data_IF_566517059047
#
_entry.id   IF_566517059047
#
_cell.length_a   1.000
_cell.length_b   1.000
_cell.length_c   1.000
_cell.angle_alpha   90.00
_cell.angle_beta   90.00
_cell.angle_gamma   90.00
#
_symmetry.space_group_name_H-M   'P 1'
#
loop_
_entity.id
_entity.type
_entity.pdbx_description
1 polymer ?
#
# COMPACT_ATOMS: atom_id res chain seq x y z
N UNK A 1 -35.49 -5.08 26.52
CA UNK A 1 -35.41 -4.74 25.73
C UNK A 1 -33.97 -3.95 25.27
N UNK A 2 -33.25 -4.78 24.74
CA UNK A 2 -31.94 -4.75 24.06
C UNK A 2 -31.78 -3.54 23.28
N UNK A 3 -30.48 -2.55 23.64
CA UNK A 3 -30.34 -1.47 22.44
C UNK A 3 -29.43 -2.27 21.58
N UNK A 4 -29.90 -1.72 20.11
CA UNK A 4 -29.11 -2.37 19.11
C UNK A 4 -27.69 -2.11 19.10
N UNK A 5 -26.74 -2.71 19.05
CA UNK A 5 -25.72 -3.13 19.10
C UNK A 5 -25.20 -2.04 17.51
N UNK A 6 -24.55 -0.69 17.43
CA UNK A 6 -24.18 0.16 16.83
C UNK A 6 -23.22 -0.42 15.66
N UNK A 7 -23.58 -1.24 14.26
CA UNK A 7 -22.31 -1.60 13.67
C UNK A 7 -20.95 -0.80 13.55
N UNK A 8 -19.83 -1.04 14.03
CA UNK A 8 -18.84 -0.36 13.65
C UNK A 8 -18.45 0.11 12.25
N UNK A 9 -18.88 0.99 11.91
CA UNK A 9 -18.27 1.19 9.84
C UNK A 9 -17.18 1.74 10.29
N UNK A 10 -16.03 1.27 10.04
CA UNK A 10 -15.02 2.30 9.78
C UNK A 10 -14.65 3.61 9.72
N UNK A 11 -15.05 4.61 10.08
CA UNK A 11 -14.65 5.75 9.83
C UNK A 11 -13.16 5.63 8.98
N UNK A 12 -13.36 5.97 8.00
CA UNK A 12 -12.30 6.32 6.90
C UNK A 12 -11.43 7.10 7.51
N UNK A 13 -9.66 6.81 7.51
CA UNK A 13 -8.93 7.43 8.18
C UNK A 13 -8.22 6.74 9.84
N UNK A 14 -7.22 5.94 9.64
CA UNK A 14 -6.39 5.80 10.88
C UNK A 14 -4.84 5.22 10.12
N UNK A 15 -3.94 5.39 9.62
CA UNK A 15 -2.86 6.28 10.57
C UNK A 15 -2.18 5.51 11.61
N UNK A 16 -1.20 4.49 10.77
CA UNK A 16 0.03 4.04 11.59
C UNK A 16 1.22 4.75 11.56
N UNK A 17 1.81 5.81 12.24
CA UNK A 17 3.04 6.59 12.41
C UNK A 17 3.02 7.73 11.15
N UNK A 18 2.73 8.82 11.11
CA UNK A 18 3.21 9.88 10.47
C UNK A 18 2.51 10.45 9.12
N UNK A 19 2.03 9.60 8.66
CA UNK A 19 1.08 10.54 7.54
C UNK A 19 -0.12 11.58 7.95
N UNK A 20 0.03 12.34 7.91
CA UNK A 20 -1.44 13.69 7.83
C UNK A 20 -1.01 14.29 6.21
N UNK A 21 -1.97 14.48 5.29
CA UNK A 21 -2.17 15.56 4.79
C UNK A 21 -3.79 16.03 5.16
N UNK A 22 -4.10 16.57 5.56
CA UNK A 22 -5.17 17.56 5.04
C UNK A 22 -4.98 18.92 5.00
N UNK A 23 -5.34 19.67 3.97
CA UNK A 23 -5.38 21.25 3.57
C UNK A 23 -6.74 21.51 3.07
N UNK A 24 -7.70 21.84 4.13
CA UNK A 24 -8.20 22.40 4.04
C UNK A 24 -9.05 23.60 4.96
N UNK A 25 -8.44 24.72 4.82
CA UNK A 25 -9.30 25.54 5.40
C UNK A 25 -8.30 26.17 7.35
N UNK A 26 -7.21 26.80 7.16
CA UNK A 26 -7.38 27.82 8.33
C UNK A 26 -6.07 26.61 9.24
N UNK A 27 -5.18 26.96 9.45
CA UNK A 27 -4.50 26.80 10.69
C UNK A 27 -3.43 25.65 11.11
N UNK A 28 -2.28 25.88 10.22
CA UNK A 28 -0.74 25.36 10.59
C UNK A 28 -0.72 24.23 11.54
N UNK A 29 -0.50 22.68 10.81
CA UNK A 29 -0.28 22.00 11.75
C UNK A 29 0.70 21.43 10.56
N UNK A 30 2.18 21.25 10.38
CA UNK A 30 2.83 21.21 9.53
C UNK A 30 4.06 19.96 10.35
N UNK A 31 3.62 18.61 9.19
CA UNK A 31 4.78 18.16 9.20
C UNK A 31 4.87 17.42 7.92
N UNK A 32 6.12 17.95 7.81
CA UNK A 32 6.88 17.81 6.28
C UNK A 32 7.28 16.21 6.39
N UNK A 33 6.51 15.23 5.63
CA UNK A 33 7.73 13.77 5.48
C UNK A 33 8.56 14.24 4.05
N UNK A 34 9.62 14.22 3.80
CA UNK A 34 10.69 14.26 2.90
C UNK A 34 10.28 13.21 1.69
N UNK A 35 9.64 13.52 0.82
CA UNK A 35 9.75 12.16 -0.11
C UNK A 35 10.28 11.15 -0.39
N UNK A 36 12.28 11.42 -0.11
CA UNK A 36 12.77 10.29 0.56
C UNK A 36 12.60 9.44 1.52
N UNK A 37 11.82 10.14 2.42
CA UNK A 37 11.66 9.15 3.50
C UNK A 37 10.17 7.98 3.54
N UNK A 38 9.12 8.19 2.14
CA UNK A 38 8.37 7.19 1.97
C UNK A 38 8.94 5.85 1.46
N UNK A 39 8.41 4.70 1.68
CA UNK A 39 8.66 3.57 1.10
C UNK A 39 8.97 3.90 -0.31
N UNK A 40 9.56 2.62 -0.73
CA UNK A 40 9.83 2.80 -2.52
C UNK A 40 8.70 1.97 -3.25
N UNK A 41 7.87 1.22 -2.24
CA UNK A 41 7.46 -0.33 -2.83
C UNK A 41 5.83 0.10 -2.66
N UNK A 42 5.23 -0.12 -2.55
CA UNK A 42 3.94 -0.01 -2.59
C UNK A 42 2.83 -1.31 -3.06
N UNK A 43 1.43 -1.93 -2.34
CA UNK A 43 0.62 -2.68 -3.17
C UNK A 43 -0.19 -1.66 -4.00
N UNK A 44 -1.08 -1.86 -4.07
CA UNK A 44 -2.24 -1.43 -5.27
C UNK A 44 -3.50 -1.55 -4.38
N UNK A 45 -4.17 -1.07 -3.65
CA UNK A 45 -5.21 -1.62 -3.03
C UNK A 45 -6.82 -1.41 -4.01
N UNK A 46 -7.00 -0.09 -4.39
CA UNK A 46 -7.57 0.45 -5.29
C UNK A 46 -6.96 1.21 -6.68
N UNK A 47 -7.45 1.07 -8.07
CA UNK A 47 -7.57 1.96 -9.38
C UNK A 47 -8.19 2.33 -9.80
N UNK A 48 -8.73 3.21 -10.13
CA UNK A 48 -9.67 3.77 -10.93
C UNK A 48 -9.15 4.64 -11.99
N UNK A 49 -9.74 4.19 -13.09
CA UNK A 49 -9.52 5.18 -14.36
C UNK A 49 -10.50 6.13 -15.14
N UNK A 50 -10.73 7.13 -15.70
CA UNK A 50 -11.85 7.74 -16.06
C UNK A 50 -10.93 8.76 -17.10
N UNK A 51 -11.62 8.61 -18.80
CA UNK A 51 -11.37 8.94 -19.86
C UNK A 51 -11.79 10.60 -19.66
N UNK A 52 -10.64 11.35 -19.52
CA UNK A 52 -10.76 12.74 -19.83
C UNK A 52 -11.47 13.22 -21.62
N UNK A 53 -12.20 14.92 -21.47
CA UNK A 53 -12.83 15.17 -22.55
C UNK A 53 -11.26 15.41 -23.57
N UNK A 54 -10.02 15.75 -23.50
CA UNK A 54 -8.69 15.50 -24.23
C UNK A 54 -7.90 14.68 -24.89
N UNK A 55 -8.97 13.36 -24.44
CA UNK A 55 -8.11 11.98 -24.72
C UNK A 55 -6.86 11.41 -24.25
N UNK A 56 -7.22 12.17 -23.02
CA UNK A 56 -5.65 11.24 -21.72
C UNK A 56 -6.61 10.95 -20.63
N UNK A 57 -6.57 9.91 -20.22
CA UNK A 57 -7.14 9.10 -19.30
C UNK A 57 -6.14 9.91 -17.92
N UNK A 58 -7.33 9.97 -16.59
CA UNK A 58 -7.24 10.54 -15.81
C UNK A 58 -7.26 8.91 -14.90
N UNK A 59 -5.95 8.79 -13.81
CA UNK A 59 -5.84 7.74 -13.16
C UNK A 59 -5.69 7.58 -11.47
N UNK A 60 -6.68 7.05 -10.92
CA UNK A 60 -6.63 7.57 -9.16
C UNK A 60 -5.88 6.29 -8.56
N UNK A 61 -5.62 5.97 -7.81
CA UNK A 61 -5.19 4.36 -7.16
C UNK A 61 -4.86 4.92 -5.94
N UNK A 62 -5.25 3.95 -4.59
CA UNK A 62 -4.91 4.12 -3.52
C UNK A 62 -3.83 2.67 -3.11
N UNK A 63 -2.92 3.53 -2.39
CA UNK A 63 -1.88 2.29 -2.73
C UNK A 63 -1.05 2.26 -1.04
N UNK A 64 -0.60 1.57 -0.47
CA UNK A 64 -0.30 0.54 0.69
C UNK A 64 1.04 -0.04 0.92
N UNK A 65 1.42 0.50 1.99
CA UNK A 65 2.62 0.15 3.30
C UNK A 65 2.22 -0.17 4.37
N UNK A 66 3.22 -0.55 5.33
CA UNK A 66 2.61 -0.80 6.85
C UNK A 66 3.13 1.16 7.38
N UNK A 67 4.16 1.78 6.74
CA UNK A 67 4.73 2.93 7.10
C UNK A 67 3.79 4.16 6.48
N UNK A 68 3.17 3.56 5.39
CA UNK A 68 2.42 4.77 4.49
C UNK A 68 1.04 4.23 3.54
N UNK A 69 0.57 4.51 3.28
CA UNK A 69 -0.61 4.63 2.90
C UNK A 69 -1.22 6.08 2.06
N UNK A 70 -1.34 6.01 0.84
CA UNK A 70 -1.49 7.36 -0.15
C UNK A 70 -2.33 7.09 -1.41
N UNK A 71 -3.37 7.56 -1.57
CA UNK A 71 -4.09 8.20 -2.98
C UNK A 71 -3.27 8.97 -3.73
N UNK A 72 -3.17 8.85 -4.82
CA UNK A 72 -2.31 9.13 -5.23
C UNK A 72 -3.17 9.35 -6.72
N UNK A 73 -2.88 10.29 -7.77
CA UNK A 73 -3.27 10.63 -8.94
C UNK A 73 -2.70 10.94 -10.21
N UNK A 74 -2.69 10.60 -11.44
CA UNK A 74 -1.98 11.33 -12.60
C UNK A 74 -2.53 10.82 -14.02
N UNK A 75 -2.21 11.20 -14.52
CA UNK A 75 -2.37 11.84 -16.03
C UNK A 75 -1.42 10.94 -17.00
N UNK A 76 -2.31 10.21 -17.99
CA UNK A 76 -1.85 9.39 -19.36
C UNK A 76 -2.48 9.75 -20.34
N UNK A 77 -1.88 9.44 -21.61
CA UNK A 77 -2.42 9.30 -22.84
C UNK A 77 -2.67 7.92 -23.51
N UNK A 78 -1.72 6.88 -22.38
CA UNK A 78 -2.32 5.65 -22.40
C UNK A 78 -2.27 5.39 -21.60
N UNK A 79 -3.30 4.11 -20.92
CA UNK A 79 -3.14 3.39 -19.71
C UNK A 79 -2.01 1.73 -19.59
N UNK A 80 -1.35 1.72 -18.77
CA UNK A 80 -0.72 0.82 -18.79
C UNK A 80 -1.41 -0.71 -18.02
N UNK A 81 -1.63 -1.53 -18.66
CA UNK A 81 -2.76 -2.45 -18.56
C UNK A 81 -2.16 -3.72 -17.44
N UNK A 82 -0.79 -3.41 -17.15
CA UNK A 82 -0.28 -3.98 -15.95
C UNK A 82 -0.43 -3.92 -14.72
N UNK A 83 -0.92 -2.44 -14.57
CA UNK A 83 -1.57 -1.68 -13.49
C UNK A 83 -2.87 -3.03 -13.00
N UNK A 84 -2.79 -2.86 -11.71
CA UNK A 84 -4.27 -3.87 -11.89
C UNK A 84 -4.05 -4.18 -9.67
N UNK A 85 -4.95 -4.10 -8.93
CA UNK A 85 -5.72 -4.56 -7.48
C UNK A 85 -4.52 -5.49 -7.37
N UNK A 86 -4.18 -5.49 -6.25
CA UNK A 86 -3.20 -5.83 -5.51
C UNK A 86 -1.25 -6.03 -6.10
N UNK A 87 -1.25 -4.90 -7.25
CA UNK A 87 0.13 -5.06 -8.06
C UNK A 87 1.09 -4.66 -7.19
N UNK A 88 2.10 -4.67 -7.17
CA UNK A 88 3.40 -4.24 -6.35
C UNK A 88 3.73 -3.38 -7.12
N UNK A 89 4.16 -1.92 -6.63
CA UNK A 89 3.99 -0.76 -7.67
C UNK A 89 5.12 -0.02 -7.06
N UNK A 90 5.78 0.65 -7.51
CA UNK A 90 7.17 2.19 -7.08
C UNK A 90 6.04 3.47 -7.62
N UNK A 91 6.12 4.47 -6.95
CA UNK A 91 6.25 5.65 -7.46
C UNK A 91 6.87 6.38 -8.35
N UNK A 92 6.93 6.98 -9.46
CA UNK A 92 7.34 7.38 -10.32
C UNK A 92 6.76 9.25 -9.90
N UNK A 93 7.57 9.42 -9.59
CA UNK A 93 7.44 11.42 -9.01
C UNK A 93 7.22 12.51 -10.02
N UNK A 94 6.59 13.12 -10.14
CA UNK A 94 6.20 14.71 -11.01
C UNK A 94 7.63 15.98 -10.90
N UNK A 95 8.09 15.59 -9.78
CA UNK A 95 8.75 16.51 -9.13
C UNK A 95 8.65 16.58 -7.46
N UNK A 96 8.42 17.60 -6.96
CA UNK A 96 8.21 17.22 -5.46
C UNK A 96 7.12 17.29 -5.52
N UNK A 97 6.77 16.63 -4.13
CA UNK A 97 5.54 16.09 -3.49
C UNK A 97 4.31 17.40 -3.35
N UNK A 98 3.51 17.10 -4.34
CA UNK A 98 2.28 18.25 -4.27
C UNK A 98 1.15 17.20 -3.82
N UNK A 99 -0.21 18.00 -3.93
CA UNK A 99 -1.48 17.33 -3.53
C UNK A 99 -1.80 17.69 -4.37
N UNK A 100 -3.23 17.62 -4.62
CA UNK A 100 -4.62 17.88 -5.59
C UNK A 100 -6.10 17.47 -4.59
N UNK A 101 -7.07 17.85 -3.72
CA UNK A 101 -7.95 17.41 -3.55
C UNK A 101 -7.87 16.01 -2.37
N UNK A 102 -6.85 16.01 -2.02
CA UNK A 102 -6.62 14.57 -1.16
C UNK A 102 -5.77 13.45 -1.77
N UNK A 103 -5.76 13.74 -3.03
CA UNK A 103 -4.89 12.87 -3.72
C UNK A 103 -3.23 13.30 -4.04
N UNK A 104 -2.29 12.59 -3.56
CA UNK A 104 -0.78 13.16 -4.19
C UNK A 104 -0.50 12.90 -5.38
N UNK A 105 -0.22 14.08 -6.51
CA UNK A 105 0.19 13.57 -7.72
C UNK A 105 1.37 13.57 -7.98
N UNK A 106 1.44 12.55 -8.73
CA UNK A 106 2.88 11.05 -9.76
C UNK A 106 2.38 12.01 -10.65
N UNK A 107 3.78 11.16 -11.65
CA UNK A 107 3.97 10.95 -12.82
C UNK A 107 3.32 9.73 -13.30
N UNK A 108 3.60 8.54 -12.67
CA UNK A 108 2.94 7.20 -12.80
C UNK A 108 3.50 6.46 -11.31
N UNK A 109 2.67 5.33 -11.98
CA UNK A 109 2.82 4.44 -10.86
C UNK A 109 3.68 2.90 -11.78
N UNK A 110 4.95 2.31 -11.60
CA UNK A 110 5.64 1.50 -11.97
C UNK A 110 5.70 0.24 -11.51
N UNK A 111 4.80 -0.67 -12.05
CA UNK A 111 4.48 -2.25 -12.01
C UNK A 111 6.43 -2.70 -11.46
N UNK A 112 6.30 -3.31 -10.37
CA UNK A 112 7.61 -4.52 -10.29
C UNK A 112 7.56 -5.78 -11.65
N UNK A 113 8.31 -5.98 -12.18
CA UNK A 113 8.40 -6.70 -13.08
C UNK A 113 9.22 -8.56 -12.43
N UNK A 114 9.60 -8.06 -11.34
CA UNK A 114 10.63 -9.84 -10.42
C UNK A 114 10.85 -9.31 -9.42
N UNK A 115 10.89 -10.28 -8.51
CA UNK A 115 10.88 -10.40 -7.22
C UNK A 115 12.43 -10.13 -6.71
N UNK A 116 12.72 -9.12 -5.80
CA UNK A 116 14.07 -8.66 -5.11
C UNK A 116 13.86 -8.82 -4.34
N UNK A 117 14.89 -9.61 -3.64
CA UNK A 117 15.19 -10.35 -2.23
C UNK A 117 15.14 -8.58 -0.62
N UNK A 118 15.28 -7.62 -1.54
CA UNK A 118 15.43 -6.38 -0.75
C UNK A 118 13.86 -5.64 -0.26
N UNK A 119 13.06 -6.26 -0.55
CA UNK A 119 11.42 -6.05 -0.25
C UNK A 119 10.98 -7.05 0.66
N UNK A 120 10.38 -6.21 1.55
CA UNK A 120 9.43 -7.14 2.65
C UNK A 120 8.30 -7.29 2.20
N UNK A 121 7.49 -8.23 1.34
CA UNK A 121 6.20 -8.15 0.89
C UNK A 121 5.33 -8.38 2.28
N UNK A 122 5.93 -8.71 3.46
CA UNK A 122 4.72 -8.88 4.50
C UNK A 122 4.08 -6.59 5.01
N UNK A 123 5.14 -6.31 4.64
CA UNK A 123 5.05 -4.78 4.96
C UNK A 123 3.99 -4.27 3.72
N UNK A 124 3.44 -4.93 2.56
CA UNK A 124 2.90 -4.20 1.44
C UNK A 124 1.20 -5.21 2.04
N UNK A 125 0.89 -6.03 2.93
CA UNK A 125 0.00 -6.81 3.30
C UNK A 125 -0.98 -5.81 3.98
N UNK A 126 -2.26 -5.01 3.04
CA UNK A 126 -2.96 -4.58 3.41
C UNK A 126 -4.25 -5.15 4.68
N UNK A 127 -4.56 -4.12 5.54
CA UNK A 127 -5.18 -4.73 6.54
C UNK A 127 -6.64 -5.23 6.30
N UNK A 128 -7.14 -5.11 5.09
CA UNK A 128 -8.44 -6.34 4.53
C UNK A 128 -8.20 -7.61 4.60
N UNK A 129 -6.47 -8.04 4.35
CA UNK A 129 -6.04 -9.32 4.29
C UNK A 129 -5.73 -10.04 5.35
N UNK A 130 -5.03 -9.03 6.43
CA UNK A 130 -5.22 -9.52 8.06
C UNK A 130 -4.88 -8.64 8.54
N UNK A 131 -6.08 -8.89 9.85
CA UNK A 131 -6.46 -7.89 11.05
C UNK A 131 -5.70 -8.12 12.03
N UNK A 132 -5.22 -9.02 12.30
CA UNK A 132 -3.98 -9.37 13.45
C UNK A 132 -2.70 -8.86 12.93
N UNK A 133 -2.39 -7.32 13.22
CA UNK A 133 -1.30 -6.72 12.84
C UNK A 133 0.03 -7.32 13.70
N UNK A 134 -0.17 -7.69 14.88
CA UNK A 134 0.76 -8.12 15.46
C UNK A 134 1.78 -9.36 15.00
N UNK A 135 0.58 -10.22 14.22
CA UNK A 135 1.18 -11.73 13.77
C UNK A 135 2.01 -11.23 12.54
N UNK A 136 1.42 -10.46 11.74
CA UNK A 136 2.57 -9.59 10.83
C UNK A 136 3.79 -9.21 11.47
N UNK A 137 3.54 -8.54 12.51
CA UNK A 137 5.02 -8.14 12.79
C UNK A 137 6.06 -8.69 13.08
N UNK A 138 5.68 -9.93 13.82
CA UNK A 138 6.30 -10.94 14.27
C UNK A 138 6.75 -11.70 13.11
N UNK A 139 6.16 -11.59 12.27
CA UNK A 139 6.61 -12.54 11.02
C UNK A 139 7.75 -11.53 10.14
N UNK A 140 7.65 -10.38 10.04
CA UNK A 140 8.08 -9.78 9.28
C UNK A 140 9.48 -9.60 10.13
N UNK A 141 9.73 -9.60 11.43
CA UNK A 141 10.84 -10.02 12.32
C UNK A 141 11.63 -10.88 11.85
N UNK A 142 10.87 -12.03 11.93
CA UNK A 142 11.73 -13.72 11.39
C UNK A 142 11.94 -13.70 9.86
N UNK A 143 11.43 -12.93 8.90
CA UNK A 143 11.70 -12.50 7.53
C UNK A 143 12.87 -12.21 7.67
N UNK A 144 12.91 -11.02 8.48
CA UNK A 144 14.25 -9.87 8.41
C UNK A 144 15.56 -10.36 8.94
N UNK A 145 15.30 -11.56 9.81
CA UNK A 145 15.91 -12.38 10.26
C UNK A 145 17.16 -13.55 8.90
N UNK A 146 15.93 -13.98 7.98
CA UNK A 146 16.81 -14.93 7.04
C UNK A 146 17.92 -14.11 6.09
N UNK A 147 18.97 -15.24 5.63
CA UNK A 147 19.72 -14.58 4.60
C UNK A 147 18.89 -14.32 3.49
N UNK A 148 19.71 -13.49 2.56
CA UNK A 148 19.12 -12.60 1.73
C UNK A 148 18.78 -13.68 0.69
N UNK A 149 19.52 -15.17 0.56
CA UNK A 149 19.05 -16.13 -0.38
C UNK A 149 17.64 -16.63 -0.21
N UNK A 150 17.48 -16.59 1.10
CA UNK A 150 16.09 -17.20 2.16
C UNK A 150 14.98 -16.21 1.18
N UNK A 151 15.45 -14.75 1.49
CA UNK A 151 14.58 -13.99 1.51
C UNK A 151 14.20 -13.70 -0.28
N UNK A 152 14.99 -13.93 -0.75
CA UNK A 152 14.88 -14.04 -2.58
C UNK A 152 13.84 -15.64 -2.82
N UNK A 153 13.57 -16.38 -1.94
CA UNK A 153 12.96 -17.55 -2.70
C UNK A 153 11.59 -17.39 -1.82
N UNK A 154 11.55 -17.10 -0.57
CA UNK A 154 10.03 -16.49 -0.03
C UNK A 154 9.66 -15.51 -0.99
N UNK A 155 10.13 -14.08 -2.07
CA UNK A 155 9.41 -13.48 -2.55
C UNK A 155 9.75 -13.78 -4.03
N UNK A 156 10.27 -15.28 -4.31
CA UNK A 156 9.73 -15.79 -5.82
C UNK A 156 8.58 -16.42 -4.92
N UNK A 157 8.07 -17.17 -4.11
CA UNK A 157 7.25 -18.18 -3.99
C UNK A 157 6.00 -16.92 -4.08
N UNK A 158 6.43 -16.27 -3.00
CA UNK A 158 4.55 -15.00 -2.64
C UNK A 158 5.04 -13.96 -3.45
N UNK A 159 5.13 -13.45 -4.77
CA UNK A 159 5.64 -12.30 -5.57
C UNK A 159 3.91 -12.35 -5.92
N UNK A 160 3.42 -13.43 -6.32
CA UNK A 160 1.73 -13.33 -7.07
C UNK A 160 1.02 -12.83 -5.42
N UNK A 161 0.34 -12.12 -5.19
CA UNK A 161 -0.65 -11.87 -4.55
C UNK A 161 -1.54 -12.52 -4.09
N UNK A 162 -1.89 -14.00 -4.63
CA UNK A 162 -2.72 -14.65 -4.26
C UNK A 162 -2.31 -15.91 -3.65
N UNK A 163 -0.78 -15.70 -3.80
CA UNK A 163 -0.22 -16.96 -2.76
C UNK A 163 -0.24 -15.94 -1.90
N UNK A 164 0.49 -15.16 -1.82
CA UNK A 164 0.94 -14.25 0.03
C UNK A 164 -0.65 -14.07 0.77
N UNK A 165 -1.65 -13.95 -0.16
CA UNK A 165 -2.95 -13.77 0.37
C UNK A 165 -3.32 -15.21 0.82
N UNK A 166 -2.71 -16.22 0.63
CA UNK A 166 -3.34 -17.36 1.14
C UNK A 166 -2.50 -17.81 2.44
N UNK A 167 -1.12 -17.58 2.21
CA UNK A 167 -0.46 -17.75 2.97
C UNK A 167 -1.11 -16.89 4.58
N UNK A 168 -1.37 -15.81 4.30
CA UNK A 168 -1.51 -15.28 5.80
C UNK A 168 -3.60 -15.23 6.37
N UNK A 169 -3.77 -15.97 5.00
CA UNK A 169 -5.42 -16.07 5.58
C UNK A 169 -5.34 -17.91 6.10
N UNK A 170 -4.26 -18.64 5.90
CA UNK A 170 -4.70 -19.70 6.34
C UNK A 170 -4.16 -19.80 7.53
N UNK A 171 -4.91 -20.82 8.57
CA UNK A 171 -4.61 -21.03 10.08
C UNK A 171 -3.52 -21.38 10.69
N UNK A 172 -2.96 -21.95 9.75
CA UNK A 172 -1.34 -22.34 10.01
C UNK A 172 -0.32 -21.58 10.37
N UNK A 173 -0.68 -20.44 9.19
CA UNK A 173 0.28 -19.03 9.65
C UNK A 173 -0.19 -18.33 10.50
N UNK A 174 -1.04 -18.09 11.19
CA UNK A 174 -1.52 -17.44 12.68
C UNK A 174 -1.07 -18.61 13.67
N UNK A 175 -1.03 -19.47 13.94
CA UNK A 175 -0.95 -20.71 14.66
C UNK A 175 0.58 -20.53 15.09
N UNK A 176 1.42 -20.74 13.80
CA UNK A 176 2.80 -20.89 13.93
C UNK A 176 3.47 -19.80 14.38
N UNK A 177 2.92 -18.47 14.41
CA UNK A 177 3.30 -17.47 14.55
C UNK A 177 3.39 -16.77 16.06
N UNK A 178 2.36 -17.58 16.28
CA UNK A 178 1.32 -17.18 17.96
C UNK A 178 2.51 -18.18 19.23
N UNK A 179 2.93 -18.95 18.47
CA UNK A 179 4.40 -19.68 19.11
C UNK A 179 5.45 -18.79 19.41
#
# INVERSE_FOLDING_TARGET
MLKPISAFVPKKLTVIDRLIIKLGDGEQSSLCILQEQLPQIFRITEIECTLLPNNTYEINASIFHEKAQLDVQWNTPQVDSRLAVNQLVSIRWKGKLSENSGKIIISRLAPLDSPSALVNLLDTIPATWCKNREVLHRARKLLEMLSAEYKKVFNTIFWNSNNLYGLVSSPSFISTIER
#
